data_IF_697462370451
#
_entry.id   IF_697462370451
#
_cell.length_a   1.000
_cell.length_b   1.000
_cell.length_c   1.000
_cell.angle_alpha   90.00
_cell.angle_beta   90.00
_cell.angle_gamma   90.00
#
_symmetry.space_group_name_H-M   'P 1'
#
loop_
_entity.id
_entity.type
_entity.pdbx_description
1 polymer ?
#
# COMPACT_ATOMS: atom_id res chain seq x y z
N UNK A 1 -6.19 -0.42 -0.11
CA UNK A 1 -5.50 0.63 -0.52
C UNK A 1 -5.90 1.89 -0.93
N UNK A 2 -6.82 1.40 -2.56
CA UNK A 2 -7.62 2.54 -3.03
C UNK A 2 -8.54 3.42 -2.05
N UNK A 3 -9.73 2.75 -1.22
CA UNK A 3 -10.50 3.13 -0.93
C UNK A 3 -10.52 3.52 0.56
N UNK A 4 -9.08 2.82 1.13
CA UNK A 4 -8.51 3.63 2.43
C UNK A 4 -8.01 4.59 1.91
N UNK A 5 -7.34 5.03 0.85
CA UNK A 5 -6.76 6.03 0.36
C UNK A 5 -7.71 7.60 0.17
N UNK A 6 -8.94 7.06 0.12
CA UNK A 6 -10.09 8.40 -0.05
C UNK A 6 -10.54 8.93 1.20
N UNK A 7 -10.47 8.08 2.35
CA UNK A 7 -10.95 8.24 3.65
C UNK A 7 -9.92 8.60 4.64
N UNK A 8 -8.59 8.30 4.63
CA UNK A 8 -7.80 8.40 5.39
C UNK A 8 -6.92 10.07 5.61
N UNK A 9 -6.66 10.19 7.03
CA UNK A 9 -6.39 11.81 7.27
C UNK A 9 -4.92 11.51 7.84
N UNK A 10 -4.26 12.94 7.78
CA UNK A 10 -2.99 12.90 7.57
C UNK A 10 -2.43 12.32 9.25
N UNK A 11 -2.84 12.55 10.20
CA UNK A 11 -2.69 12.51 11.34
C UNK A 11 -2.70 10.73 11.49
N UNK A 12 -3.50 9.87 10.48
CA UNK A 12 -3.44 8.70 10.29
C UNK A 12 -2.23 8.33 10.00
N UNK A 13 -2.34 8.82 8.36
CA UNK A 13 -1.01 7.84 7.64
C UNK A 13 0.42 8.54 8.41
N UNK A 14 0.68 9.51 9.34
CA UNK A 14 1.73 9.96 10.12
C UNK A 14 1.99 8.91 11.29
N UNK A 15 0.54 8.46 12.05
CA UNK A 15 0.73 7.18 12.94
C UNK A 15 1.14 6.39 12.13
N UNK A 16 0.55 5.89 11.11
CA UNK A 16 0.51 4.97 10.07
C UNK A 16 2.41 4.38 10.08
N UNK A 17 2.87 5.65 9.98
CA UNK A 17 4.44 5.62 9.62
C UNK A 17 5.30 5.33 11.09
N UNK A 18 4.37 5.79 11.94
CA UNK A 18 5.54 5.51 13.14
C UNK A 18 5.39 4.72 13.54
N UNK A 19 4.36 3.96 13.65
CA UNK A 19 4.12 2.63 13.82
C UNK A 19 4.72 1.31 12.98
N UNK A 20 5.04 2.07 11.91
CA UNK A 20 6.15 0.94 10.67
C UNK A 20 7.52 1.30 11.06
N UNK A 21 7.93 2.53 11.73
CA UNK A 21 9.41 2.53 12.00
C UNK A 21 9.65 1.84 13.09
N UNK A 22 8.72 1.81 14.56
CA UNK A 22 8.73 0.77 15.56
C UNK A 22 8.76 -0.70 15.33
N UNK A 23 8.24 -0.80 14.47
CA UNK A 23 7.98 -2.32 14.00
C UNK A 23 8.51 -3.03 12.72
N UNK A 24 9.62 -1.99 12.08
CA UNK A 24 10.39 -2.75 10.85
C UNK A 24 11.71 -3.06 11.05
N UNK A 25 11.69 -3.94 11.26
CA UNK A 25 12.65 -4.60 11.87
C UNK A 25 13.86 -4.80 10.86
N UNK A 26 13.92 -5.21 9.74
CA UNK A 26 14.49 -5.30 8.33
C UNK A 26 14.07 -4.46 7.45
N UNK A 27 14.89 -3.29 6.79
CA UNK A 27 14.79 -2.57 5.75
C UNK A 27 15.18 -2.73 4.53
N UNK A 28 15.93 -4.07 4.72
CA UNK A 28 16.67 -4.55 3.67
C UNK A 28 15.60 -5.31 2.27
N UNK A 29 14.73 -6.01 2.98
CA UNK A 29 13.56 -6.15 2.30
C UNK A 29 13.29 -5.73 0.93
N UNK A 30 12.39 -6.46 -0.16
CA UNK A 30 12.09 -6.08 -1.32
C UNK A 30 10.54 -4.95 -0.86
N UNK A 31 10.47 -3.47 -1.50
CA UNK A 31 9.03 -3.22 -1.10
C UNK A 31 8.40 -3.80 -2.16
N UNK A 32 7.37 -3.36 -1.37
CA UNK A 32 5.76 -4.09 -2.14
C UNK A 32 5.30 -3.06 -3.26
N UNK A 33 5.49 -2.12 -3.31
CA UNK A 33 5.41 -0.91 -4.19
C UNK A 33 6.25 -0.99 -5.56
N UNK A 34 7.52 -1.60 -5.66
CA UNK A 34 8.50 -1.57 -6.27
C UNK A 34 9.77 -2.54 -6.14
N UNK A 35 9.81 -3.33 -6.78
CA UNK A 35 10.25 -4.89 -6.70
C UNK A 35 12.03 -4.72 -6.65
N UNK A 36 12.12 -3.45 -7.48
CA UNK A 36 13.69 -3.39 -7.30
C UNK A 36 14.47 -2.12 -6.66
N UNK A 37 13.75 -2.11 -5.50
CA UNK A 37 14.20 -0.82 -4.29
C UNK A 37 13.55 -2.22 -2.97
N UNK A 38 14.43 -0.96 -2.13
CA UNK A 38 14.52 -1.85 -0.08
C UNK A 38 13.14 -1.15 0.23
N UNK A 39 12.49 -1.60 1.21
CA UNK A 39 11.45 -1.27 2.28
C UNK A 39 12.22 0.06 2.42
N UNK A 40 13.70 -0.06 2.93
CA UNK A 40 14.31 1.59 3.35
C UNK A 40 14.19 2.72 2.73
N UNK A 41 14.74 1.98 0.97
CA UNK A 41 14.41 3.50 -0.20
C UNK A 41 12.97 3.58 -0.10
N UNK A 42 12.08 2.36 -0.59
CA UNK A 42 10.73 3.24 -0.36
C UNK A 42 10.48 4.17 0.80
N UNK A 43 10.87 3.75 2.17
CA UNK A 43 10.55 4.99 3.63
C UNK A 43 10.95 6.07 2.89
N UNK A 44 12.10 6.36 2.89
CA UNK A 44 13.36 7.22 2.22
C UNK A 44 12.17 8.07 1.32
N UNK A 45 12.02 7.78 0.28
CA UNK A 45 10.89 8.45 -0.71
C UNK A 45 9.27 9.26 -0.46
N UNK A 46 8.73 8.28 0.46
CA UNK A 46 7.75 7.84 0.64
C UNK A 46 7.44 9.05 1.78
N UNK A 47 8.22 8.87 3.05
CA UNK A 47 8.08 9.75 4.33
C UNK A 47 8.61 11.12 3.66
N UNK A 48 10.31 11.44 3.28
CA UNK A 48 10.19 12.93 2.45
C UNK A 48 8.74 13.59 2.14
N UNK A 49 8.18 12.80 1.19
CA UNK A 49 6.47 13.42 0.70
C UNK A 49 5.13 12.65 1.68
N UNK A 50 5.55 13.14 2.76
CA UNK A 50 4.94 13.30 3.60
C UNK A 50 4.29 14.90 4.72
N UNK A 51 3.77 15.10 3.63
CA UNK A 51 3.18 16.47 3.52
C UNK A 51 1.86 16.68 4.00
N UNK A 52 1.15 17.71 4.67
CA UNK A 52 -0.05 17.73 4.62
C UNK A 52 -0.77 18.54 2.92
N UNK A 53 -0.02 18.87 2.05
CA UNK A 53 -0.15 19.15 0.65
C UNK A 53 -0.29 17.83 0.09
N UNK A 54 0.15 16.64 0.33
CA UNK A 54 0.04 14.95 -0.18
C UNK A 54 -1.09 14.24 -0.27
N UNK A 55 -2.07 14.75 0.89
CA UNK A 55 -3.64 14.18 0.56
C UNK A 55 -4.29 15.28 -0.55
N UNK A 56 -3.72 15.90 -1.37
CA UNK A 56 -4.14 16.33 -2.50
C UNK A 56 -3.62 15.57 -3.57
N UNK A 57 -2.35 14.76 -3.52
CA UNK A 57 -2.17 13.69 -4.32
C UNK A 57 -2.69 12.34 -4.02
N UNK A 58 -3.53 11.31 -4.43
CA UNK A 58 -4.44 10.23 -3.88
C UNK A 58 -3.15 8.45 -4.12
N UNK A 59 -2.46 9.37 -5.47
CA UNK A 59 -1.52 8.29 -5.91
C UNK A 59 -0.51 8.05 -4.98
N UNK A 60 0.53 9.24 -4.52
CA UNK A 60 0.92 9.03 -3.75
C UNK A 60 0.73 8.41 -2.13
N UNK A 61 -0.64 8.79 -1.46
CA UNK A 61 -1.44 8.12 -0.41
C UNK A 61 -1.34 6.60 -0.97
N UNK A 62 -1.73 6.30 -1.89
CA UNK A 62 -2.52 4.60 -2.06
C UNK A 62 -0.83 4.16 -2.04
N UNK A 63 0.59 4.99 -2.74
CA UNK A 63 1.76 3.95 -2.96
C UNK A 63 2.48 4.04 -1.05
N UNK A 64 1.81 5.15 -0.42
CA UNK A 64 2.18 4.90 1.10
C UNK A 64 1.93 3.85 2.07
N UNK A 65 -0.05 3.39 1.99
CA UNK A 65 -0.72 2.44 2.40
C UNK A 65 -0.28 1.34 2.14
N UNK A 66 0.11 1.17 0.08
CA UNK A 66 0.14 0.13 -0.32
C UNK A 66 1.69 -0.46 0.38
N UNK A 67 2.47 0.36 0.70
CA UNK A 67 3.97 -0.03 0.88
C UNK A 67 4.05 -0.52 2.93
N UNK A 68 3.05 -0.03 3.63
CA UNK A 68 2.96 0.42 4.60
C UNK A 68 1.93 -0.23 5.16
N UNK A 69 0.97 -0.15 4.87
CA UNK A 69 -0.57 -0.22 5.17
C UNK A 69 -0.72 -1.00 6.24
N UNK A 70 0.12 -2.63 6.49
CA UNK A 70 0.22 -3.11 7.27
C UNK A 70 0.58 -2.62 8.86
N UNK A 71 0.97 -1.62 8.77
CA UNK A 71 0.91 -0.72 9.95
C UNK A 71 -0.10 0.18 10.89
N UNK A 72 -1.22 0.33 9.58
CA UNK A 72 -2.40 1.45 9.60
C UNK A 72 -3.12 0.71 11.37
N UNK A 73 -4.07 1.25 12.10
CA UNK A 73 -4.60 1.22 12.77
C UNK A 73 -5.93 -0.23 12.25
N UNK A 74 -5.98 -1.13 13.23
CA UNK A 74 -6.98 -2.40 12.70
C UNK A 74 -8.35 -1.73 12.39
N UNK A 75 -8.93 -1.11 13.08
CA UNK A 75 -10.13 -0.16 12.53
C UNK A 75 -10.37 0.47 11.39
N UNK A 76 -9.29 0.67 10.15
CA UNK A 76 -8.72 1.30 9.34
C UNK A 76 -8.71 0.68 8.34
N UNK A 77 -8.31 -0.42 8.74
CA UNK A 77 -7.72 -2.31 7.80
C UNK A 77 -8.83 -2.84 7.43
N UNK A 78 -9.10 -2.83 5.99
CA UNK A 78 -10.63 -3.27 5.38
C UNK A 78 -10.01 -4.38 5.94
N UNK A 79 -10.73 -5.43 6.06
CA UNK A 79 -10.73 -6.96 6.64
C UNK A 79 -10.98 -7.52 5.09
N UNK A 80 -9.50 -7.37 4.72
CA UNK A 80 -9.92 -8.92 3.56
C UNK A 80 -10.78 -9.51 3.08
N UNK A 81 -11.52 -9.20 2.35
CA UNK A 81 -12.39 -10.39 2.01
C UNK A 81 -11.96 -11.49 1.14
N UNK A 82 -12.32 -12.40 1.78
CA UNK A 82 -11.17 -13.84 1.36
C UNK A 82 -11.95 -13.85 0.01
N UNK A 83 -11.66 -13.34 -1.26
CA UNK A 83 -12.09 -13.46 -2.80
C UNK A 83 -12.08 -15.23 -2.86
N UNK A 84 -13.13 -15.72 -2.81
CA UNK A 84 -13.68 -16.94 -3.13
C UNK A 84 -13.42 -17.18 -4.64
N UNK A 85 -12.29 -18.20 -4.68
CA UNK A 85 -11.29 -18.30 -5.95
C UNK A 85 -12.99 -18.88 -7.11
N UNK A 86 -13.53 -18.05 -7.49
CA UNK A 86 -14.47 -18.38 -8.50
C UNK A 86 -13.41 -19.20 -10.20
N UNK A 87 -13.85 -20.63 -10.26
CA UNK A 87 -13.35 -21.06 -10.91
C UNK A 87 -14.04 -20.78 -12.07
N UNK A 88 -12.87 -19.79 -13.11
CA UNK A 88 -13.49 -19.40 -14.33
C UNK A 88 -12.77 -20.32 -15.14
N UNK A 89 -13.79 -21.41 -16.31
CA UNK A 89 -13.74 -21.67 -17.71
C UNK A 89 -12.95 -20.89 -18.66
N UNK A 90 -11.76 -20.29 -18.83
CA UNK A 90 -11.11 -19.63 -19.61
C UNK A 90 -11.40 -20.83 -21.06
N UNK A 91 -12.20 -20.13 -22.23
CA UNK A 91 -12.23 -20.12 -23.07
C UNK A 91 -11.46 -20.05 -23.88
N UNK A 92 -10.53 -21.27 -24.57
CA UNK A 92 -9.42 -21.09 -25.31
C UNK A 92 -9.87 -21.20 -27.15
N UNK A 93 -9.81 -20.12 -27.50
CA UNK A 93 -9.74 -20.03 -28.96
C UNK A 93 -8.96 -20.10 -29.93
N UNK A 94 -8.58 -20.93 -31.10
CA UNK A 94 -7.87 -20.38 -32.43
C UNK A 94 -8.05 -19.45 -32.92
N UNK A 95 -6.61 -18.65 -33.81
CA UNK A 95 -6.45 -17.57 -33.96
C UNK A 95 -7.49 -18.46 -35.47
N UNK A 96 -8.39 -17.17 -36.15
CA UNK A 96 -9.00 -17.47 -37.26
C UNK A 96 -7.87 -16.65 -38.95
N UNK A 97 -7.31 -17.33 -39.15
CA UNK A 97 -6.17 -16.78 -40.42
C UNK A 97 -6.74 -16.78 -42.01
#
# INVERSE_FOLDING_TARGET
>A
AKKIAETITFVQLQEMFNNAKENITDWTVTSAVNKQMSKGTAWNILFVSLKPETMTHPMAIKNMIWEFGDHLPEQLKIKKQTKVSRHVDVTHQEPNF
#
